data_IF_240013747869
#
_entry.id   IF_240013747869
#
_cell.length_a   1.000
_cell.length_b   1.000
_cell.length_c   1.000
_cell.angle_alpha   90.00
_cell.angle_beta   90.00
_cell.angle_gamma   90.00
#
_symmetry.space_group_name_H-M   'P 1'
#
loop_
_entity.id
_entity.type
_entity.pdbx_description
1 polymer ?
#
# COMPACT_ATOMS: atom_id res chain seq x y z
N UNK A 1 -3.23 -32.99 -21.12
CA UNK A 1 -3.04 -32.23 -20.22
C UNK A 1 -2.26 -30.93 -20.25
N UNK A 2 -2.69 -29.83 -20.43
CA UNK A 2 -2.40 -29.00 -21.14
C UNK A 2 -0.79 -28.24 -20.31
N UNK A 3 0.16 -27.33 -20.34
CA UNK A 3 0.64 -26.37 -19.74
C UNK A 3 -0.16 -25.68 -18.67
N UNK A 4 -1.57 -25.31 -19.01
CA UNK A 4 -2.29 -24.77 -18.08
C UNK A 4 -3.02 -25.79 -16.18
N UNK A 5 -2.80 -26.76 -16.76
CA UNK A 5 -2.93 -27.62 -15.61
C UNK A 5 -1.91 -27.74 -14.60
N UNK A 6 -0.97 -27.49 -15.25
CA UNK A 6 0.15 -27.57 -14.07
C UNK A 6 0.64 -26.24 -13.94
N UNK A 7 0.38 -25.00 -14.52
CA UNK A 7 0.28 -23.66 -13.94
C UNK A 7 -0.36 -23.38 -12.70
N UNK A 8 -2.11 -23.90 -13.18
CA UNK A 8 -2.85 -24.24 -11.58
C UNK A 8 -2.56 -24.86 -10.65
N UNK A 9 -1.85 -25.68 -11.13
CA UNK A 9 -1.50 -26.51 -9.87
C UNK A 9 -0.11 -25.66 -8.87
N UNK A 10 0.87 -25.47 -10.20
CA UNK A 10 1.64 -24.16 -8.98
C UNK A 10 1.37 -23.01 -8.34
N UNK A 11 0.13 -22.59 -8.83
CA UNK A 11 -0.16 -21.38 -8.43
C UNK A 11 -1.31 -21.57 -7.12
N UNK A 12 -1.71 -22.60 -7.17
CA UNK A 12 -2.49 -23.39 -5.91
C UNK A 12 -1.54 -23.54 -4.90
N UNK A 13 -0.37 -24.40 -5.15
CA UNK A 13 0.79 -24.99 -4.04
C UNK A 13 1.40 -23.50 -3.39
N UNK A 14 1.26 -22.59 -4.61
CA UNK A 14 1.84 -21.18 -3.67
C UNK A 14 0.44 -20.66 -2.44
N UNK A 15 -0.18 -20.61 -2.99
CA UNK A 15 -1.85 -20.20 -1.92
C UNK A 15 -1.27 -21.65 -0.19
N UNK A 16 -1.36 -22.40 -0.97
CA UNK A 16 -1.09 -23.40 0.12
C UNK A 16 -0.07 -23.44 1.35
N UNK A 17 1.17 -22.74 0.37
CA UNK A 17 2.38 -23.20 1.33
C UNK A 17 2.36 -21.08 2.04
N UNK A 18 2.02 -20.57 1.60
CA UNK A 18 2.00 -19.21 2.09
C UNK A 18 0.56 -19.50 3.31
N UNK A 19 -0.83 -20.05 3.11
CA UNK A 19 -1.67 -20.25 4.10
C UNK A 19 -0.95 -21.13 5.16
N UNK A 20 -0.37 -22.10 5.17
CA UNK A 20 0.31 -23.22 6.04
C UNK A 20 0.76 -22.66 7.28
N UNK A 21 2.28 -21.79 6.06
CA UNK A 21 3.42 -20.59 7.12
C UNK A 21 2.67 -19.73 8.10
N UNK A 22 1.27 -19.05 7.68
CA UNK A 22 0.75 -17.87 7.66
C UNK A 22 -0.76 -17.47 8.43
N UNK A 23 -0.69 -19.00 8.57
CA UNK A 23 -2.52 -18.92 9.28
C UNK A 23 -2.36 -18.64 10.59
N UNK A 24 -1.63 -19.09 11.49
CA UNK A 24 -1.41 -18.78 13.10
C UNK A 24 -0.97 -17.33 13.19
N UNK A 25 -0.68 -16.52 12.36
CA UNK A 25 -0.91 -14.95 12.15
C UNK A 25 -1.71 -13.86 12.34
N UNK A 26 -2.47 -13.71 13.47
CA UNK A 26 -3.84 -12.52 13.91
C UNK A 26 -2.88 -11.58 12.81
N UNK A 27 -2.20 -11.19 12.73
CA UNK A 27 -1.67 -10.00 11.92
C UNK A 27 -2.23 -10.04 10.40
N UNK A 28 -2.38 -11.42 9.96
CA UNK A 28 -2.89 -11.77 8.84
C UNK A 28 -4.68 -11.61 8.58
N UNK A 29 -4.76 -10.33 7.89
CA UNK A 29 -5.74 -9.96 7.99
C UNK A 29 -6.89 -10.84 6.76
N UNK A 30 -5.63 -10.58 5.53
CA UNK A 30 -6.99 -10.97 4.22
C UNK A 30 -5.41 -12.07 3.55
N UNK A 31 -6.04 -12.56 2.42
CA UNK A 31 -5.35 -13.49 1.89
C UNK A 31 -5.20 -12.71 0.03
N UNK A 32 -4.43 -12.58 0.28
CA UNK A 32 -4.00 -11.66 -1.07
C UNK A 32 -3.37 -12.78 -2.65
N UNK A 33 -4.35 -12.97 -3.27
CA UNK A 33 -3.57 -13.96 -4.43
C UNK A 33 -2.36 -13.73 -5.36
N UNK A 34 -1.94 -12.38 -5.36
CA UNK A 34 -0.70 -11.65 -6.18
C UNK A 34 -0.68 -10.70 -6.97
N UNK A 35 -0.07 -10.12 -7.64
CA UNK A 35 0.11 -9.00 -7.97
C UNK A 35 0.35 -8.44 -9.88
N UNK A 36 -0.44 -7.64 -10.22
CA UNK A 36 0.35 -7.57 -11.32
C UNK A 36 -0.31 -8.30 -12.39
N UNK A 37 -1.16 -9.20 -12.26
CA UNK A 37 -1.55 -9.93 -13.14
C UNK A 37 -2.86 -10.47 -13.22
N UNK A 38 -3.43 -10.62 -15.05
CA UNK A 38 -4.72 -10.89 -15.17
C UNK A 38 -5.56 -11.63 -14.21
N UNK A 39 -6.41 -11.52 -14.11
CA UNK A 39 -7.23 -12.13 -13.38
C UNK A 39 -8.25 -13.44 -14.51
N UNK A 40 -7.40 -14.81 -13.78
CA UNK A 40 -8.78 -15.88 -14.37
C UNK A 40 -8.71 -17.24 -13.86
N UNK A 41 -8.48 -18.03 -14.36
CA UNK A 41 -8.77 -19.63 -13.79
C UNK A 41 -7.56 -19.97 -12.66
N UNK A 42 -6.61 -19.72 -12.81
CA UNK A 42 -5.32 -19.90 -12.01
C UNK A 42 -5.85 -19.23 -10.53
N UNK A 43 -5.58 -17.95 -10.82
CA UNK A 43 -6.27 -16.93 -10.02
C UNK A 43 -7.41 -17.45 -8.67
N UNK A 44 -8.79 -17.99 -9.44
CA UNK A 44 -10.11 -18.26 -9.27
C UNK A 44 -9.75 -19.60 -8.22
N UNK A 45 -8.82 -20.34 -8.67
CA UNK A 45 -8.57 -21.30 -8.13
C UNK A 45 -7.68 -21.35 -6.73
N UNK A 46 -7.18 -20.07 -6.55
CA UNK A 46 -6.30 -19.59 -5.52
C UNK A 46 -7.40 -19.25 -4.44
N UNK A 47 -8.40 -18.37 -4.71
CA UNK A 47 -9.46 -17.71 -4.17
C UNK A 47 -10.33 -18.97 -3.74
N UNK A 48 -10.71 -20.12 -4.24
CA UNK A 48 -11.87 -21.01 -3.58
C UNK A 48 -11.18 -21.71 -3.00
N UNK A 49 -9.50 -21.83 -3.04
CA UNK A 49 -8.22 -22.72 -2.35
C UNK A 49 -8.72 -21.99 -0.80
N UNK A 50 -8.29 -20.73 -0.60
CA UNK A 50 -8.26 -19.98 0.78
C UNK A 50 -9.77 -19.79 1.31
N UNK A 51 -10.87 -19.94 0.93
CA UNK A 51 -12.20 -20.09 1.23
C UNK A 51 -12.76 -21.19 2.01
N UNK A 52 -12.39 -21.95 1.10
CA UNK A 52 -12.46 -23.56 1.26
C UNK A 52 -11.14 -24.36 2.91
N UNK A 53 -10.57 -23.43 2.96
CA UNK A 53 -9.14 -23.64 3.97
C UNK A 53 -9.46 -22.62 5.16
N UNK A 54 -9.33 -21.45 4.91
CA UNK A 54 -9.52 -20.44 5.84
C UNK A 54 -10.79 -19.29 5.70
N UNK A 55 -12.29 -19.91 5.90
CA UNK A 55 -13.38 -19.47 5.62
C UNK A 55 -13.84 -17.78 6.35
N UNK A 56 -12.26 -17.34 7.35
CA UNK A 56 -12.50 -16.48 8.50
C UNK A 56 -12.30 -15.00 8.24
N UNK A 57 -11.25 -15.11 6.79
CA UNK A 57 -10.63 -14.67 6.10
C UNK A 57 -10.56 -14.03 4.48
N UNK A 58 -10.71 -12.65 4.13
CA UNK A 58 -11.01 -12.52 3.28
C UNK A 58 -10.32 -12.52 1.99
N UNK A 59 -10.66 -12.44 1.57
CA UNK A 59 -9.87 -12.97 -0.04
C UNK A 59 -9.41 -11.55 -1.88
N UNK A 60 -8.20 -11.22 -1.34
CA UNK A 60 -7.79 -10.00 -2.11
C UNK A 60 -7.43 -10.17 -3.55
N UNK A 61 -7.80 -9.07 -4.52
CA UNK A 61 -6.76 -9.44 -5.99
C UNK A 61 -7.38 -7.89 -6.72
N UNK A 62 -6.48 -7.49 -7.11
CA UNK A 62 -6.70 -5.85 -8.02
C UNK A 62 -6.08 -6.92 -9.36
N UNK A 63 -5.56 -7.41 -9.79
CA UNK A 63 -5.53 -7.78 -11.61
C UNK A 63 -7.23 -8.05 -11.82
N UNK A 64 -8.07 -8.65 -11.19
CA UNK A 64 -9.81 -7.82 -11.70
C UNK A 64 -9.84 -6.61 -12.58
N UNK A 65 -9.44 -5.94 -12.54
CA UNK A 65 -9.36 -4.63 -13.02
C UNK A 65 -9.71 -4.96 -15.07
N UNK A 66 -8.05 -5.77 -14.97
CA UNK A 66 -7.95 -6.40 -16.61
C UNK A 66 -9.25 -7.56 -16.67
N UNK A 67 -9.98 -7.60 -16.34
CA UNK A 67 -10.68 -9.02 -16.54
C UNK A 67 -11.67 -9.06 -15.57
N UNK A 68 -12.44 -8.25 -16.14
CA UNK A 68 -14.16 -8.19 -14.91
C UNK A 68 -14.95 -9.44 -15.37
N UNK A 69 -14.80 -10.67 -15.88
CA UNK A 69 -15.49 -11.54 -15.75
C UNK A 69 -14.85 -12.35 -15.04
N UNK A 70 -13.79 -12.29 -14.17
CA UNK A 70 -13.33 -13.02 -13.26
C UNK A 70 -13.83 -12.14 -11.58
N UNK A 71 -14.70 -11.26 -11.53
CA UNK A 71 -15.05 -10.50 -10.41
C UNK A 71 -15.35 -11.26 -9.20
N UNK A 72 -15.72 -12.46 -9.17
CA UNK A 72 -15.98 -13.68 -8.12
C UNK A 72 -14.57 -13.98 -7.65
N UNK A 73 -13.29 -13.31 -7.93
CA UNK A 73 -11.60 -13.98 -7.16
C UNK A 73 -11.88 -13.13 -6.01
N UNK A 74 -12.19 -12.32 -6.36
CA UNK A 74 -11.85 -10.91 -4.69
C UNK A 74 -12.95 -10.46 -4.05
N UNK A 75 -13.14 -10.55 -2.77
CA UNK A 75 -14.46 -10.00 -2.17
C UNK A 75 -14.73 -9.10 -1.46
N UNK A 76 -13.58 -7.70 -2.18
CA UNK A 76 -13.16 -6.37 -2.49
C UNK A 76 -12.84 -5.80 -4.09
N UNK A 77 -13.41 -4.73 -3.90
CA UNK A 77 -12.81 -4.07 -5.57
C UNK A 77 -11.28 -3.19 -4.87
N UNK A 78 -10.57 -3.76 -5.63
CA UNK A 78 -8.93 -3.12 -5.40
C UNK A 78 -8.31 -2.40 -6.86
N UNK A 79 -7.85 -1.54 -6.53
CA UNK A 79 -7.23 -1.15 -7.98
C UNK A 79 -5.50 -0.23 -6.83
N UNK A 80 -4.75 -0.99 -8.12
CA UNK A 80 -3.68 0.56 -7.99
C UNK A 80 -3.52 1.33 -8.19
N UNK A 81 -2.93 2.38 -7.47
CA UNK A 81 -2.86 3.89 -8.13
C UNK A 81 -4.36 4.64 -8.51
N UNK A 82 -5.62 4.11 -8.39
CA UNK A 82 -6.19 4.54 -8.89
C UNK A 82 -6.64 6.46 -8.04
N UNK A 83 -7.26 6.99 -9.00
CA UNK A 83 -7.77 8.79 -8.58
C UNK A 83 -8.39 8.86 -7.65
N UNK A 84 -8.87 9.81 -6.82
CA UNK A 84 -9.70 9.98 -5.58
C UNK A 84 -11.02 10.17 -6.46
N UNK A 85 -11.25 10.75 -8.05
CA UNK A 85 -12.35 10.71 -8.63
C UNK A 85 -13.05 9.54 -9.42
N UNK A 86 -12.03 8.34 -9.16
CA UNK A 86 -12.49 7.15 -9.90
C UNK A 86 -12.84 6.39 -9.15
N UNK A 87 -12.77 6.42 -7.99
CA UNK A 87 -12.73 5.93 -6.42
C UNK A 87 -14.10 6.44 -6.17
N UNK A 88 -14.34 7.43 -5.93
CA UNK A 88 -15.30 8.56 -5.91
C UNK A 88 -16.67 7.94 -6.50
N UNK A 89 -16.35 7.65 -7.92
CA UNK A 89 -17.17 7.28 -9.15
C UNK A 89 -18.22 5.83 -8.58
N UNK A 90 -16.86 5.14 -8.40
CA UNK A 90 -17.40 3.42 -7.85
C UNK A 90 -18.02 3.79 -6.70
N UNK A 91 -17.61 4.13 -5.65
CA UNK A 91 -18.66 4.04 -4.22
C UNK A 91 -20.01 4.80 -5.08
N UNK A 92 -20.26 5.94 -5.17
CA UNK A 92 -21.48 6.97 -5.66
C UNK A 92 -22.33 5.62 -6.43
N UNK A 93 -21.93 4.87 -7.29
CA UNK A 93 -22.51 3.44 -7.64
C UNK A 93 -23.39 2.95 -6.91
N UNK A 94 -23.23 2.57 -5.63
CA UNK A 94 -23.80 2.07 -4.16
C UNK A 94 -23.37 0.49 -4.60
N UNK A 95 -21.76 0.23 -4.81
CA UNK A 95 -21.50 -0.87 -4.92
C UNK A 95 -21.74 -2.29 -3.91
N UNK A 96 -21.69 -3.32 -4.05
CA UNK A 96 -21.78 -4.19 -3.00
C UNK A 96 -20.44 -4.46 -2.21
N UNK A 97 -19.10 -4.28 -3.15
CA UNK A 97 -17.82 -4.83 -2.61
C UNK A 97 -17.33 -3.48 -1.99
N UNK A 98 -16.59 -3.34 -0.78
CA UNK A 98 -15.79 -2.19 -0.10
C UNK A 98 -14.92 -2.13 -1.14
N UNK A 99 -14.22 -0.60 -1.21
CA UNK A 99 -12.76 -0.50 -1.73
C UNK A 99 -11.84 -0.21 -1.33
N UNK A 100 -10.23 -0.86 -1.80
CA UNK A 100 -9.11 -0.58 -0.81
C UNK A 100 -8.24 -0.35 -2.48
N UNK A 101 -7.17 0.66 -1.76
CA UNK A 101 -6.09 0.87 -2.86
C UNK A 101 -5.28 -0.02 -2.38
N UNK A 102 -5.00 -1.14 -3.37
CA UNK A 102 -3.27 -2.17 -2.91
C UNK A 102 -2.37 -1.56 -3.07
N UNK A 103 -2.33 -0.57 -3.71
CA UNK A 103 -1.25 0.59 -3.85
C UNK A 103 -1.67 1.89 -4.01
N UNK A 104 -1.09 3.06 -3.42
CA UNK A 104 -1.34 4.67 -3.38
C UNK A 104 0.07 5.34 -3.32
N UNK A 105 -0.17 6.46 -3.42
CA UNK A 105 1.02 7.43 -2.37
C UNK A 105 2.42 6.86 -2.66
N UNK A 106 2.92 6.48 -4.33
CA UNK A 106 4.04 6.32 -4.56
C UNK A 106 4.98 7.01 -4.76
N UNK A 107 6.08 6.65 -3.30
CA UNK A 107 7.28 7.91 -2.44
C UNK A 107 8.18 7.92 -3.26
N UNK A 108 8.46 7.97 -4.67
CA UNK A 108 9.61 8.02 -5.13
C UNK A 108 9.58 9.60 -5.61
N UNK A 109 11.18 10.07 -5.37
CA UNK A 109 11.67 11.04 -5.09
C UNK A 109 11.15 12.20 -4.43
N UNK A 110 10.65 13.31 -4.72
CA UNK A 110 9.59 14.08 -4.42
C UNK A 110 7.39 14.13 -4.30
N UNK A 111 8.08 12.86 -4.47
CA UNK A 111 6.30 12.27 -4.21
C UNK A 111 5.28 12.71 -2.87
N UNK A 112 4.54 11.75 -2.64
CA UNK A 112 3.54 11.69 -1.41
C UNK A 112 2.64 13.10 -1.35
N UNK A 113 2.17 13.77 -2.34
CA UNK A 113 1.13 14.94 -2.00
C UNK A 113 -0.14 14.67 -2.32
N UNK A 114 -1.17 14.90 -1.69
CA UNK A 114 -2.80 15.01 -1.66
C UNK A 114 -3.00 13.88 -1.46
N UNK A 115 -2.89 13.65 -0.59
CA UNK A 115 -2.90 12.46 0.64
C UNK A 115 -4.42 13.22 1.30
N UNK A 116 -5.05 14.10 1.49
CA UNK A 116 -6.07 14.48 2.26
C UNK A 116 -7.45 14.31 1.30
N UNK A 117 -7.38 14.05 -0.12
CA UNK A 117 -7.88 14.00 -1.13
C UNK A 117 -8.54 12.46 -1.05
N UNK A 118 -7.47 11.35 -0.85
CA UNK A 118 -7.98 10.17 -0.53
C UNK A 118 -8.50 9.52 0.98
N UNK A 119 -7.69 10.40 2.11
CA UNK A 119 -8.34 9.93 3.43
C UNK A 119 -10.43 10.58 3.73
N UNK A 120 -10.25 11.69 3.41
CA UNK A 120 -11.50 12.23 3.57
C UNK A 120 -12.26 11.78 2.50
N UNK A 121 -12.26 10.66 1.42
CA UNK A 121 -13.00 10.01 1.06
C UNK A 121 -13.55 8.14 2.33
N UNK A 122 -12.59 8.28 2.95
CA UNK A 122 -12.77 7.07 4.19
C UNK A 122 -13.92 8.50 5.47
N UNK A 123 -13.88 9.06 5.32
CA UNK A 123 -14.70 9.79 6.20
C UNK A 123 -16.19 10.18 5.32
N UNK A 124 -16.42 9.85 4.18
CA UNK A 124 -17.71 10.32 3.13
C UNK A 124 -18.16 8.74 3.01
N UNK A 125 -16.91 8.23 3.12
CA UNK A 125 -18.25 6.59 2.14
C UNK A 125 -17.57 5.22 3.47
N UNK A 126 -18.10 4.83 4.06
CA UNK A 126 -18.36 3.73 5.00
C UNK A 126 -17.19 2.21 3.83
N UNK A 127 -17.85 2.40 2.92
CA UNK A 127 -17.46 1.23 2.18
C UNK A 127 -15.88 1.66 1.00
N UNK A 128 -15.41 2.82 1.59
CA UNK A 128 -13.90 2.91 1.19
C UNK A 128 -13.21 2.67 2.31
N UNK A 129 -11.97 1.63 2.10
CA UNK A 129 -11.17 1.45 3.35
C UNK A 129 -9.77 1.79 3.48
N UNK A 130 -9.61 2.56 2.63
CA UNK A 130 -8.48 3.40 2.78
C UNK A 130 -6.93 2.58 1.73
N UNK A 131 -5.95 2.68 1.97
CA UNK A 131 -5.14 1.78 1.20
C UNK A 131 -3.37 1.57 1.54
N UNK A 132 -2.73 1.45 0.85
CA UNK A 132 -1.53 0.52 1.29
C UNK A 132 -0.16 1.31 0.53
N UNK A 133 0.28 2.36 1.20
CA UNK A 133 1.16 3.57 0.47
C UNK A 133 2.27 2.86 0.12
N UNK A 134 3.14 2.62 -1.26
CA UNK A 134 4.13 2.30 -1.84
C UNK A 134 5.17 3.32 -1.77
N UNK A 135 6.00 2.84 -0.86
CA UNK A 135 5.98 1.62 0.15
C UNK A 135 6.57 2.23 1.71
N UNK A 136 6.78 1.41 2.34
CA UNK A 136 6.79 1.13 3.86
C UNK A 136 8.50 1.83 4.54
N UNK A 137 9.60 1.60 3.58
CA UNK A 137 10.89 1.18 3.46
C UNK A 137 11.87 1.25 2.73
N UNK A 138 12.55 2.38 2.11
CA UNK A 138 13.89 2.31 0.94
C UNK A 138 14.24 0.57 1.42
N UNK A 139 14.37 -0.27 0.23
CA UNK A 139 14.98 -1.23 -0.09
C UNK A 139 16.34 -1.08 -0.56
N UNK A 140 17.49 -1.40 0.48
CA UNK A 140 18.57 -0.97 0.69
C UNK A 140 19.43 -1.91 1.79
N UNK A 141 20.71 -2.29 1.18
CA UNK A 141 21.16 -3.22 2.07
C UNK A 141 22.47 -2.09 2.99
N UNK A 142 22.77 -2.76 4.48
CA UNK A 142 23.67 -2.23 4.62
C UNK A 142 25.61 -2.99 4.39
N UNK A 143 26.19 -2.32 3.76
CA UNK A 143 27.56 -2.27 3.33
C UNK A 143 28.88 -2.15 3.65
N UNK A 144 29.96 -2.37 3.39
CA UNK A 144 31.38 -1.55 3.57
C UNK A 144 31.84 -1.32 2.20
N UNK A 145 32.05 0.09 1.99
CA UNK A 145 32.25 0.68 1.12
C UNK A 145 33.96 0.34 0.89
N UNK A 146 34.29 0.81 0.01
CA UNK A 146 36.27 0.41 -0.80
C UNK A 146 37.24 1.45 0.18
N UNK A 147 36.77 2.63 1.05
CA UNK A 147 36.96 3.30 1.98
C UNK A 147 36.90 2.55 3.42
N UNK A 148 35.77 1.58 3.49
CA UNK A 148 35.93 1.41 4.44
C UNK A 148 34.92 1.96 5.86
N UNK A 149 34.33 2.66 4.82
CA UNK A 149 32.86 3.11 5.29
C UNK A 149 31.67 2.48 5.40
N UNK A 150 30.56 2.27 6.30
CA UNK A 150 29.76 1.79 6.51
C UNK A 150 28.13 2.70 5.52
N UNK A 151 27.65 2.08 4.32
CA UNK A 151 26.94 2.69 3.47
C UNK A 151 25.87 2.04 3.49
N UNK A 152 24.65 2.40 2.63
CA UNK A 152 23.36 1.82 2.06
C UNK A 152 23.68 1.65 0.65
N UNK A 153 23.22 0.65 0.35
CA UNK A 153 23.59 0.35 -1.04
C UNK A 153 22.51 -0.50 -1.72
N UNK A 154 22.17 -0.25 -2.57
CA UNK A 154 20.52 -0.69 -3.64
C UNK A 154 21.00 -1.91 -4.94
N UNK A 155 19.97 -2.26 -5.59
CA UNK A 155 21.09 -3.16 -6.94
C UNK A 155 21.49 -1.91 -7.56
N UNK A 156 22.70 -2.74 -8.00
CA UNK A 156 23.45 -2.14 -8.93
C UNK A 156 25.05 -1.31 -8.12
N UNK A 157 24.71 -1.39 -6.86
CA UNK A 157 26.10 -1.01 -6.21
C UNK A 157 26.87 -2.20 -5.87
N UNK A 158 26.43 -3.59 -5.88
CA UNK A 158 26.89 -4.66 -5.79
C UNK A 158 27.77 -5.32 -7.10
N UNK A 159 27.72 -4.46 -8.08
CA UNK A 159 28.14 -4.96 -9.44
C UNK A 159 27.36 -5.96 -10.14
N UNK A 160 26.48 -6.15 -9.81
CA UNK A 160 24.77 -6.38 -9.82
C UNK A 160 24.32 -6.63 -11.58
N UNK A 161 23.30 -7.45 -12.19
CA UNK A 161 22.32 -6.93 -13.21
C UNK A 161 21.22 -6.55 -13.08
N UNK A 162 20.41 -6.22 -13.97
CA UNK A 162 19.45 -6.33 -13.92
C UNK A 162 18.96 -5.61 -12.84
N UNK A 163 19.01 -4.61 -12.23
CA UNK A 163 18.55 -3.85 -11.29
C UNK A 163 17.73 -2.84 -11.49
N UNK A 164 16.57 -2.37 -10.95
CA UNK A 164 15.58 -1.14 -10.56
C UNK A 164 15.93 0.30 -10.49
N UNK A 165 17.66 0.13 -9.98
CA UNK A 165 18.32 1.67 -9.31
C UNK A 165 18.01 2.21 -8.00
N UNK A 166 17.59 3.26 -8.85
CA UNK A 166 16.72 4.71 -7.38
C UNK A 166 15.26 3.92 -7.65
N UNK A 167 14.78 2.97 -8.39
CA UNK A 167 13.15 2.57 -7.87
C UNK A 167 13.57 2.10 -6.56
N UNK A 168 14.69 1.79 -5.96
CA UNK A 168 14.27 1.09 -4.66
C UNK A 168 13.98 2.19 -3.46
N UNK A 169 14.29 3.55 -3.88
CA UNK A 169 13.93 4.63 -2.86
C UNK A 169 12.54 5.12 -2.92
N UNK A 170 11.60 4.28 -2.48
CA UNK A 170 10.11 4.19 -2.48
C UNK A 170 9.67 4.44 -1.13
N UNK A 171 10.31 4.28 0.08
CA UNK A 171 10.09 4.03 1.45
C UNK A 171 9.43 5.83 1.90
N UNK A 172 8.41 5.95 2.86
CA UNK A 172 8.17 6.79 3.62
C UNK A 172 9.43 7.03 4.68
N UNK A 173 10.00 5.96 4.63
CA UNK A 173 11.31 6.35 5.67
C UNK A 173 12.40 5.83 4.95
N UNK A 174 13.72 5.70 5.58
CA UNK A 174 14.54 5.25 4.73
C UNK A 174 15.13 4.18 4.83
N UNK A 175 15.84 3.69 4.08
CA UNK A 175 16.17 2.24 4.92
C UNK A 175 17.25 1.61 6.22
N UNK A 176 17.34 2.94 6.84
CA UNK A 176 17.81 2.78 8.60
C UNK A 176 17.17 2.87 9.06
N UNK A 177 15.45 3.09 8.86
CA UNK A 177 14.62 3.70 9.77
C UNK A 177 14.62 4.86 9.85
N UNK A 178 15.03 5.93 9.91
CA UNK A 178 15.56 7.38 9.35
C UNK A 178 14.12 7.89 8.69
N UNK A 179 12.99 8.75 9.53
CA UNK A 179 12.01 9.06 8.45
C UNK A 179 11.78 10.17 7.70
N UNK A 180 11.40 10.55 6.14
CA UNK A 180 11.75 11.02 5.41
C UNK A 180 10.56 12.17 5.88
N UNK A 181 10.60 13.74 5.11
CA UNK A 181 9.88 14.71 4.92
C UNK A 181 8.50 14.24 4.59
N UNK A 182 8.06 13.56 4.30
CA UNK A 182 6.88 12.79 3.87
C UNK A 182 6.24 12.25 5.09
N UNK A 183 7.05 11.69 5.83
CA UNK A 183 6.17 11.29 7.15
C UNK A 183 4.99 11.93 7.85
N UNK A 184 5.77 13.10 7.85
CA UNK A 184 5.08 14.61 8.98
C UNK A 184 3.22 14.36 7.62
N UNK A 185 2.99 14.26 6.41
CA UNK A 185 1.51 14.58 6.14
C UNK A 185 1.07 12.62 6.63
N UNK A 186 1.95 11.57 6.34
CA UNK A 186 1.26 10.70 6.46
C UNK A 186 0.63 10.64 8.08
N UNK A 187 1.81 10.93 8.86
CA UNK A 187 1.16 10.80 10.35
C UNK A 187 0.20 12.09 10.42
N UNK A 188 -0.16 13.39 9.98
CA UNK A 188 -1.56 14.14 10.23
C UNK A 188 -2.81 13.24 9.57
N UNK A 189 -2.07 12.91 8.48
CA UNK A 189 -3.61 11.95 7.60
C UNK A 189 -4.19 10.66 7.95
N UNK A 190 -3.30 10.02 8.86
CA UNK A 190 -3.50 8.91 9.64
C UNK A 190 -3.88 8.66 10.71
N UNK A 191 -3.72 10.57 11.59
CA UNK A 191 -4.64 10.73 12.73
C UNK A 191 -5.80 10.50 12.36
N UNK A 192 -6.46 10.30 13.95
CA UNK A 192 -7.96 10.48 13.82
C UNK A 192 -8.14 11.80 13.90
N UNK A 193 -9.53 12.26 13.56
CA UNK A 193 -10.26 13.86 12.93
C UNK A 193 -10.10 14.77 14.50
N UNK A 194 -10.32 13.91 15.55
CA UNK A 194 -9.87 14.83 16.79
C UNK A 194 -8.55 15.32 16.91
N UNK A 195 -7.18 14.16 16.59
CA UNK A 195 -5.80 14.81 16.91
C UNK A 195 -5.82 15.13 15.85
N UNK A 196 -6.15 15.51 14.74
CA UNK A 196 -5.91 16.51 13.26
C UNK A 196 -6.21 18.20 13.80
N UNK A 197 -7.46 18.02 14.65
CA UNK A 197 -8.16 19.13 14.90
C UNK A 197 -7.38 19.44 16.26
N UNK A 198 -6.82 19.34 16.92
CA UNK A 198 -5.97 19.26 18.23
C UNK A 198 -4.83 20.04 17.60
N UNK A 199 -4.26 19.21 16.35
CA UNK A 199 -2.89 19.87 16.03
C UNK A 199 -2.96 21.21 14.95
N UNK A 200 -4.13 21.21 14.19
CA UNK A 200 -4.60 22.76 13.53
C UNK A 200 -4.81 23.97 14.63
N UNK A 201 -5.36 23.55 15.92
CA UNK A 201 -5.62 24.04 16.51
C UNK A 201 -4.06 24.49 17.52
N UNK A 202 -3.19 23.98 17.98
CA UNK A 202 -1.87 23.82 18.15
C UNK A 202 -1.09 24.41 17.00
N UNK A 203 -1.11 24.31 15.79
CA UNK A 203 0.09 25.26 14.89
C UNK A 203 -0.81 26.34 14.88
N UNK A 204 -2.27 26.82 14.64
CA UNK A 204 -2.87 28.16 14.67
C UNK A 204 -2.38 29.13 16.13
N UNK A 205 -2.39 28.75 17.16
CA UNK A 205 -1.60 29.46 18.38
C UNK A 205 -0.58 29.72 18.44
N UNK A 206 0.29 28.52 17.85
CA UNK A 206 2.18 28.28 16.95
C UNK A 206 2.11 29.98 16.44
N UNK A 207 1.19 29.92 15.21
CA UNK A 207 1.75 31.47 14.16
C UNK A 207 1.00 32.81 14.93
N UNK A 208 -0.07 32.78 15.85
CA UNK A 208 -0.48 33.49 15.91
C UNK A 208 0.37 34.35 17.22
N UNK A 209 1.19 33.30 18.01
CA UNK A 209 2.87 33.56 19.33
C UNK A 209 3.52 34.61 17.67
N UNK A 210 4.26 34.07 17.00
CA UNK A 210 4.75 34.03 16.54
C UNK A 210 4.78 35.36 15.63
N UNK A 211 3.79 35.52 15.29
CA UNK A 211 3.20 36.94 14.29
C UNK A 211 3.28 38.12 15.42
N UNK A 212 2.79 37.89 16.63
CA UNK A 212 3.13 38.72 17.99
C UNK A 212 4.65 39.13 18.44
N UNK A 213 5.27 38.08 18.79
CA UNK A 213 6.55 38.46 18.63
C UNK A 213 7.55 39.36 17.95
N UNK A 214 7.02 38.94 16.22
CA UNK A 214 7.86 39.83 15.14
C UNK A 214 6.75 41.71 15.52
N UNK A 215 5.75 41.23 15.86
CA UNK A 215 5.19 42.94 15.81
C UNK A 215 5.47 43.61 17.36
N UNK A 216 6.06 43.14 18.27
CA UNK A 216 6.94 43.47 19.34
C UNK A 216 8.11 43.88 18.91
N UNK A 217 9.06 43.35 17.73
CA UNK A 217 10.32 42.95 17.82
C UNK A 217 10.34 44.58 16.82
N UNK A 218 9.67 45.11 16.33
CA UNK A 218 9.13 46.34 15.39
C UNK A 218 8.94 46.98 15.91
#
# INVERSE_FOLDING_TARGET
>A
RGLGDVYKRQVVDRARSMLERDKNHAAVLIWSCGNESYAGEDILAMTQFFHAKDPSRLVHYEGVVHNRAFAAITDMESRMYAKPWEIREYLESHPKKPFILCEYMHDMGNSLGGMESYVKLADEFDQYQGGFIWDYMDQALRHTDALGRSVLGYGGDFADRNTDYNFSGNGIVYADGAEKPAMQDVRYWYASPADRAAQDAANAAAAAQADRTLAEAW
#
